data_IF_770211288963
#
_entry.id   IF_770211288963
#
_cell.length_a   1.000
_cell.length_b   1.000
_cell.length_c   1.000
_cell.angle_alpha   90.00
_cell.angle_beta   90.00
_cell.angle_gamma   90.00
#
_symmetry.space_group_name_H-M   'P 1'
#
loop_
_entity.id
_entity.type
_entity.pdbx_description
1 polymer ?
#
# COMPACT_ATOMS: atom_id res chain seq x y z
N UNK A 1 -27.89 27.14 -86.89
CA UNK A 1 -29.01 26.53 -85.19
C UNK A 1 -27.93 25.78 -84.61
N UNK A 2 -27.44 26.15 -83.13
CA UNK A 2 -26.67 25.11 -82.43
C UNK A 2 -24.87 25.37 -82.68
N UNK A 3 -24.13 25.80 -81.50
CA UNK A 3 -24.48 26.15 -80.38
C UNK A 3 -23.01 25.80 -79.46
N UNK A 4 -22.30 26.35 -78.90
CA UNK A 4 -21.27 26.34 -77.82
C UNK A 4 -21.55 25.30 -76.77
N UNK A 5 -20.53 24.66 -76.17
CA UNK A 5 -20.55 24.94 -74.43
C UNK A 5 -19.29 23.91 -73.83
N UNK A 6 -18.83 24.09 -73.36
CA UNK A 6 -17.63 23.60 -72.63
C UNK A 6 -18.32 22.51 -71.28
N UNK A 7 -17.17 21.66 -70.84
CA UNK A 7 -17.05 21.32 -69.73
C UNK A 7 -16.09 20.61 -69.09
N UNK A 8 -15.19 20.82 -68.42
CA UNK A 8 -14.55 20.36 -67.36
C UNK A 8 -14.74 20.26 -65.93
N UNK A 9 -14.37 19.15 -65.11
CA UNK A 9 -14.16 19.19 -63.63
C UNK A 9 -14.56 17.52 -63.40
N UNK A 10 -13.20 17.45 -62.67
CA UNK A 10 -12.97 15.66 -62.37
C UNK A 10 -13.40 16.08 -60.61
N UNK A 11 -14.25 15.57 -60.38
CA UNK A 11 -14.38 15.50 -58.54
C UNK A 11 -13.38 14.16 -58.43
N UNK A 12 -12.50 14.83 -57.55
CA UNK A 12 -11.68 13.63 -56.61
C UNK A 12 -12.30 13.57 -54.82
N UNK A 13 -13.10 12.54 -54.59
CA UNK A 13 -13.78 12.63 -53.40
C UNK A 13 -12.97 12.13 -52.39
N UNK A 14 -12.60 12.97 -51.78
CA UNK A 14 -11.30 12.64 -50.44
C UNK A 14 -12.65 11.76 -49.47
N UNK A 15 -12.42 10.25 -48.71
CA UNK A 15 -12.80 9.99 -48.07
C UNK A 15 -12.56 10.52 -46.52
N UNK A 16 -12.51 11.66 -46.28
CA UNK A 16 -11.86 11.56 -44.72
C UNK A 16 -12.59 10.77 -43.83
N UNK A 17 -11.68 9.46 -43.60
CA UNK A 17 -11.74 8.30 -42.53
C UNK A 17 -11.62 8.96 -40.84
N UNK A 18 -13.14 9.64 -40.31
CA UNK A 18 -12.89 10.34 -39.11
C UNK A 18 -12.48 8.90 -38.18
N UNK A 19 -11.32 8.49 -37.32
CA UNK A 19 -10.82 7.66 -36.89
C UNK A 19 -11.58 8.38 -35.54
N UNK A 20 -12.28 8.23 -34.89
CA UNK A 20 -12.57 9.12 -33.67
C UNK A 20 -11.34 8.09 -32.71
N UNK A 21 -10.80 9.01 -32.42
CA UNK A 21 -9.83 8.52 -31.41
C UNK A 21 -10.79 8.53 -29.98
N UNK A 22 -11.40 7.47 -29.49
CA UNK A 22 -11.71 7.76 -27.98
C UNK A 22 -10.59 7.55 -27.84
N UNK A 23 -10.08 8.59 -27.05
CA UNK A 23 -9.32 8.46 -25.56
C UNK A 23 -9.71 7.16 -24.50
N UNK A 24 -9.37 6.14 -24.66
CA UNK A 24 -9.81 5.66 -23.38
C UNK A 24 -9.67 5.97 -22.29
N UNK A 25 -10.60 7.26 -21.40
CA UNK A 25 -10.20 7.49 -20.35
C UNK A 25 -10.14 6.37 -19.13
N UNK A 26 -9.13 6.51 -18.48
CA UNK A 26 -8.86 5.14 -17.60
C UNK A 26 -10.51 5.25 -16.84
N UNK A 27 -10.84 4.40 -16.20
CA UNK A 27 -11.75 4.50 -15.03
C UNK A 27 -11.54 5.75 -14.03
N UNK A 28 -12.04 6.62 -13.30
CA UNK A 28 -11.86 7.12 -12.20
C UNK A 28 -11.18 6.74 -11.17
N UNK A 29 -10.00 7.41 -10.71
CA UNK A 29 -8.71 6.94 -9.36
C UNK A 29 -9.90 6.60 -8.35
N UNK A 30 -10.06 6.10 -7.46
CA UNK A 30 -10.83 5.94 -6.28
C UNK A 30 -10.18 6.46 -5.10
N UNK A 31 -10.81 7.80 -4.62
CA UNK A 31 -9.82 8.24 -3.59
C UNK A 31 -10.92 8.14 -2.30
N UNK A 32 -11.41 6.82 -2.56
CA UNK A 32 -11.95 6.86 -0.51
C UNK A 32 -10.77 6.57 0.25
N UNK A 33 -11.13 6.55 1.18
CA UNK A 33 -9.99 6.16 2.28
C UNK A 33 -10.08 5.39 2.67
N UNK A 34 -8.88 4.84 2.98
CA UNK A 34 -8.55 3.31 3.75
C UNK A 34 -10.35 3.52 4.63
N UNK A 35 -10.57 2.36 5.17
CA UNK A 35 -11.21 2.27 6.36
C UNK A 35 -10.58 2.67 7.67
N UNK A 36 -11.11 3.37 8.64
CA UNK A 36 -11.00 3.34 10.42
C UNK A 36 -10.86 1.74 11.26
N UNK A 37 -11.27 0.74 10.55
CA UNK A 37 -11.35 -0.10 11.33
C UNK A 37 -11.05 -1.29 10.48
N UNK A 38 -10.64 -2.17 10.90
CA UNK A 38 -9.76 -3.25 10.23
C UNK A 38 -11.28 -4.25 10.57
N UNK A 39 -11.61 -4.94 9.17
CA UNK A 39 -12.72 -6.03 9.07
C UNK A 39 -12.53 -7.06 8.28
N UNK A 40 -12.63 -8.04 8.10
CA UNK A 40 -12.61 -9.70 7.53
C UNK A 40 -12.97 -8.96 6.04
N UNK A 41 -12.58 -9.47 4.95
CA UNK A 41 -11.45 -10.97 5.10
C UNK A 41 -10.33 -10.34 5.08
N UNK A 42 -9.33 -11.34 6.05
CA UNK A 42 -8.25 -10.81 6.18
C UNK A 42 -7.09 -12.13 5.27
N UNK A 43 -5.95 -11.35 4.97
CA UNK A 43 -5.50 -11.89 4.66
C UNK A 43 -4.03 -11.87 5.44
N UNK A 44 -3.41 -12.76 5.39
CA UNK A 44 -2.07 -13.78 6.59
C UNK A 44 -2.69 -12.76 8.16
N UNK A 45 -4.02 -13.45 8.17
CA UNK A 45 -4.44 -13.29 9.15
C UNK A 45 -4.88 -12.10 9.84
N UNK A 46 -4.34 -10.93 9.51
CA UNK A 46 -4.34 -9.83 10.27
C UNK A 46 -4.62 -8.40 9.58
N UNK A 47 -4.49 -8.32 8.11
CA UNK A 47 -4.12 -7.69 7.22
C UNK A 47 -5.91 -7.37 6.43
N UNK A 48 -6.95 -6.21 6.78
CA UNK A 48 -7.98 -6.12 5.54
C UNK A 48 -7.57 -6.22 3.90
N UNK A 49 -8.46 -7.40 3.24
CA UNK A 49 -8.19 -7.83 2.09
C UNK A 49 -8.61 -6.10 1.76
N UNK A 50 -9.71 -5.35 1.97
CA UNK A 50 -10.46 -4.67 1.13
C UNK A 50 -9.47 -3.05 1.14
N UNK A 51 -8.51 -2.87 2.04
CA UNK A 51 -7.64 -2.10 2.27
C UNK A 51 -6.52 -2.24 1.23
N UNK A 52 -6.35 -3.60 1.29
CA UNK A 52 -4.83 -3.83 -0.03
C UNK A 52 -5.57 -3.82 -1.28
N UNK A 53 -6.38 -3.68 -1.36
CA UNK A 53 -7.39 -3.60 -2.93
C UNK A 53 -7.92 -2.40 -3.20
N UNK A 54 -8.08 -1.62 -2.29
CA UNK A 54 -7.81 0.30 -2.27
C UNK A 54 -6.60 0.75 -2.97
N UNK A 55 -5.47 0.20 -2.07
CA UNK A 55 -3.78 0.80 -2.11
C UNK A 55 -3.72 0.33 -3.08
N UNK A 56 -4.09 -0.92 -3.76
CA UNK A 56 -3.14 -1.17 -4.77
C UNK A 56 -3.89 -1.44 -5.94
N UNK A 57 -4.94 -1.25 -6.26
CA UNK A 57 -5.75 -1.48 -7.47
C UNK A 57 -6.27 -2.97 -7.86
N UNK A 58 -5.76 -3.78 -6.79
CA UNK A 58 -5.78 -4.94 -7.62
C UNK A 58 -6.89 -6.00 -6.81
N UNK A 59 -8.16 -6.37 -7.23
CA UNK A 59 -9.11 -7.50 -6.79
C UNK A 59 -8.44 -8.15 -6.40
N UNK A 60 -7.53 -9.51 -6.87
CA UNK A 60 -7.50 -11.04 -6.59
C UNK A 60 -6.07 -10.94 -6.51
N UNK A 61 -5.37 -10.19 -5.31
CA UNK A 61 -3.86 -10.79 -5.29
C UNK A 61 -3.49 -11.99 -5.21
N UNK A 62 -2.44 -11.93 -5.67
CA UNK A 62 -1.57 -13.29 -4.66
C UNK A 62 -0.57 -12.83 -3.70
N UNK A 63 -1.31 -13.91 -2.48
CA UNK A 63 -0.69 -13.53 -1.13
C UNK A 63 0.36 -14.67 -0.76
N UNK A 64 1.68 -14.39 0.21
CA UNK A 64 2.37 -15.07 0.54
C UNK A 64 2.20 -14.61 1.96
N UNK A 65 3.05 -15.60 2.53
CA UNK A 65 3.85 -15.65 4.00
C UNK A 65 2.63 -15.49 5.43
N UNK A 66 3.10 -15.44 6.58
CA UNK A 66 2.81 -15.30 7.80
C UNK A 66 3.04 -14.54 8.86
N UNK A 67 2.63 -14.05 9.59
CA UNK A 67 2.97 -13.71 11.19
C UNK A 67 3.24 -14.84 12.75
N UNK A 68 4.33 -15.08 12.52
CA UNK A 68 4.89 -16.19 13.98
C UNK A 68 4.35 -14.38 14.85
N UNK A 69 3.51 -14.92 16.08
CA UNK A 69 3.94 -14.00 17.17
C UNK A 69 4.27 -14.68 18.10
N UNK A 70 4.85 -15.79 18.42
CA UNK A 70 5.03 -16.32 19.44
C UNK A 70 6.43 -16.96 18.95
N UNK A 71 7.19 -16.88 18.06
CA UNK A 71 8.42 -17.23 17.82
C UNK A 71 9.42 -17.34 19.23
N UNK A 72 9.79 -16.09 19.01
CA UNK A 72 10.71 -15.88 20.17
C UNK A 72 10.60 -16.37 21.33
N UNK A 73 9.42 -16.20 22.35
CA UNK A 73 9.20 -17.17 23.11
C UNK A 73 9.26 -18.28 23.27
N UNK A 74 9.11 -19.29 22.06
CA UNK A 74 9.67 -21.41 21.51
C UNK A 74 11.05 -21.48 21.26
N UNK A 75 11.79 -20.24 20.74
CA UNK A 75 12.84 -20.26 20.22
C UNK A 75 13.82 -20.02 21.40
N UNK A 76 13.91 -18.83 22.22
CA UNK A 76 14.64 -18.11 22.91
C UNK A 76 13.86 -17.82 24.58
N UNK A 77 13.06 -17.94 24.99
CA UNK A 77 12.22 -17.37 25.73
C UNK A 77 11.98 -15.68 26.02
N UNK A 78 12.29 -15.08 24.88
CA UNK A 78 12.14 -13.61 25.09
C UNK A 78 10.41 -13.28 23.92
N UNK A 79 10.85 -12.35 24.56
CA UNK A 79 8.89 -11.96 24.13
C UNK A 79 9.22 -11.16 22.29
N UNK A 80 8.78 -11.65 21.57
CA UNK A 80 9.17 -10.86 19.72
C UNK A 80 8.23 -11.91 19.22
N UNK A 81 7.80 -11.27 17.92
CA UNK A 81 7.12 -12.20 17.08
C UNK A 81 8.08 -11.13 15.83
N UNK A 82 7.89 -12.65 14.50
CA UNK A 82 8.14 -12.14 13.37
C UNK A 82 7.57 -12.75 12.09
N UNK A 83 8.00 -12.20 11.29
CA UNK A 83 7.16 -12.53 9.90
C UNK A 83 6.61 -11.64 9.00
N UNK A 84 5.95 -11.74 7.95
CA UNK A 84 5.42 -10.54 6.72
C UNK A 84 4.21 -11.73 5.64
N UNK A 85 3.79 -10.29 4.95
CA UNK A 85 2.77 -10.48 3.88
C UNK A 85 3.40 -9.80 2.59
N UNK A 86 3.49 -10.61 1.86
CA UNK A 86 4.14 -10.16 0.47
C UNK A 86 2.99 -10.43 -0.79
N UNK A 87 2.07 -9.01 -1.05
CA UNK A 87 1.02 -9.09 -2.13
C UNK A 87 1.43 -9.16 -3.21
N UNK A 88 0.89 -9.54 -4.17
CA UNK A 88 1.98 -9.77 -5.78
C UNK A 88 0.40 -9.34 -6.77
N UNK A 89 1.12 -9.22 -7.90
CA UNK A 89 0.31 -8.48 -9.32
C UNK A 89 -0.20 -10.34 -9.44
N UNK A 90 -1.71 -10.57 -10.07
CA UNK A 90 -2.10 -11.71 -10.19
C UNK A 90 -1.24 -12.00 -11.62
N UNK A 91 -1.01 -11.30 -12.30
CA UNK A 91 -1.27 -11.53 -14.11
C UNK A 91 0.45 -11.05 -13.90
N UNK A 92 0.92 -10.94 -15.70
CA UNK A 92 2.21 -10.55 -15.85
C UNK A 92 3.80 -10.76 -15.24
N UNK A 93 4.19 -9.90 -14.70
CA UNK A 93 5.53 -10.69 -13.94
C UNK A 93 5.46 -11.07 -12.90
N UNK A 94 3.81 -10.75 -11.88
CA UNK A 94 3.51 -11.16 -10.76
C UNK A 94 4.58 -10.44 -9.93
N UNK A 95 5.04 -8.90 -9.86
CA UNK A 95 5.66 -8.33 -9.41
C UNK A 95 5.04 -8.16 -7.86
N UNK A 96 5.83 -8.03 -6.71
CA UNK A 96 5.39 -7.43 -5.57
C UNK A 96 5.12 -6.14 -5.49
N UNK A 97 3.73 -5.77 -4.82
CA UNK A 97 2.89 -4.49 -4.83
C UNK A 97 3.35 -3.68 -3.30
N UNK A 98 3.06 -4.73 -2.27
CA UNK A 98 3.05 -4.36 -1.00
C UNK A 98 3.00 -5.42 0.09
N UNK A 99 4.06 -5.20 0.49
CA UNK A 99 4.98 -5.91 1.66
C UNK A 99 5.02 -5.52 2.98
N UNK A 100 4.63 -6.14 4.11
CA UNK A 100 4.50 -6.19 5.73
C UNK A 100 5.17 -7.06 6.33
N UNK A 101 6.08 -6.32 7.00
CA UNK A 101 7.07 -7.49 7.76
C UNK A 101 6.86 -6.94 9.82
N UNK A 102 7.06 -7.81 10.52
CA UNK A 102 6.96 -7.74 11.71
C UNK A 102 8.50 -8.24 12.12
N UNK A 103 9.40 -7.51 12.80
CA UNK A 103 10.20 -8.15 12.98
C UNK A 103 11.16 -7.35 14.20
N UNK A 104 11.54 -8.26 15.11
CA UNK A 104 12.16 -7.98 16.36
C UNK A 104 13.65 -6.85 16.07
N UNK A 105 13.71 -5.76 15.45
CA UNK A 105 14.71 -5.00 14.87
C UNK A 105 14.47 -3.80 15.16
N UNK A 106 13.32 -3.27 15.85
CA UNK A 106 13.05 -2.08 16.33
C UNK A 106 14.15 -0.46 16.56
N UNK A 107 14.32 0.19 16.60
CA UNK A 107 15.34 1.13 16.90
C UNK A 107 14.45 2.68 17.09
N UNK A 108 14.44 3.15 18.52
CA UNK A 108 13.40 4.04 18.81
C UNK A 108 14.36 5.50 18.63
N UNK A 109 15.65 5.78 18.49
CA UNK A 109 16.36 6.32 18.17
C UNK A 109 16.70 6.32 16.77
N UNK A 110 16.18 5.33 15.96
CA UNK A 110 16.56 5.91 14.25
C UNK A 110 15.14 6.45 13.88
N UNK A 111 14.29 5.64 14.03
CA UNK A 111 12.72 6.59 13.72
C UNK A 111 13.18 7.76 14.30
N UNK A 112 13.46 7.99 15.58
CA UNK A 112 13.64 9.43 16.30
C UNK A 112 14.66 10.55 15.19
N UNK A 113 15.47 9.93 14.54
CA UNK A 113 16.28 10.29 13.88
C UNK A 113 15.91 10.63 12.58
N UNK A 114 15.14 9.23 11.71
CA UNK A 114 14.66 9.92 10.50
C UNK A 114 13.50 10.77 10.49
N UNK A 115 12.71 11.23 11.36
CA UNK A 115 12.01 12.16 11.81
C UNK A 115 12.70 13.68 11.79
N UNK A 116 13.98 13.53 12.51
CA UNK A 116 14.10 14.85 12.52
C UNK A 116 15.58 14.91 11.06
N UNK A 117 15.39 14.29 10.38
CA UNK A 117 15.63 14.18 8.80
C UNK A 117 14.60 14.81 8.22
N UNK A 118 13.42 15.03 8.76
CA UNK A 118 11.74 15.55 7.81
C UNK A 118 11.27 14.02 7.30
N UNK A 119 10.73 13.08 7.85
CA UNK A 119 10.20 12.20 7.73
C UNK A 119 9.11 12.54 8.48
N UNK A 120 7.94 12.04 7.74
CA UNK A 120 6.86 12.97 8.81
C UNK A 120 5.88 11.87 9.88
N UNK A 121 5.77 12.34 10.98
CA UNK A 121 5.73 11.72 11.85
C UNK A 121 4.21 11.26 11.67
N UNK A 122 4.10 9.49 12.47
CA UNK A 122 3.62 9.18 12.71
C UNK A 122 2.07 9.34 13.44
N UNK A 123 1.18 9.24 13.84
CA UNK A 123 0.36 9.63 15.52
C UNK A 123 0.66 8.79 16.01
N UNK A 124 0.15 8.46 17.41
CA UNK A 124 0.67 7.40 18.41
C UNK A 124 -0.90 6.52 18.26
N UNK A 125 -0.37 5.50 17.77
CA UNK A 125 -0.93 4.19 17.59
C UNK A 125 -1.11 3.51 18.41
N UNK A 126 -0.08 2.70 19.17
CA UNK A 126 0.14 2.12 20.24
C UNK A 126 0.73 3.06 21.37
N UNK A 127 -0.14 3.14 22.52
CA UNK A 127 1.08 3.85 23.97
C UNK A 127 2.47 4.06 23.79
N UNK A 128 3.49 4.65 23.61
CA UNK A 128 4.57 4.53 23.92
C UNK A 128 5.52 3.97 22.65
N UNK A 129 4.34 3.76 21.62
CA UNK A 129 5.13 3.37 20.16
C UNK A 129 5.66 4.86 19.53
N UNK A 130 6.37 4.87 18.57
CA UNK A 130 6.74 6.19 17.63
C UNK A 130 7.27 5.63 16.70
N UNK A 131 6.74 6.24 15.28
CA UNK A 131 7.00 5.83 13.77
C UNK A 131 6.92 6.88 12.83
N UNK A 132 6.81 6.82 11.66
CA UNK A 132 6.99 7.68 10.98
C UNK A 132 6.61 6.84 9.10
N UNK A 133 6.04 8.01 8.14
CA UNK A 133 5.60 7.30 7.68
C UNK A 133 6.07 8.90 5.58
N UNK A 134 6.47 8.37 5.15
CA UNK A 134 6.78 8.96 3.68
C UNK A 134 6.70 8.41 2.29
N UNK A 135 6.55 8.70 1.10
CA UNK A 135 6.53 8.22 -0.02
C UNK A 135 7.75 9.02 -0.97
N UNK A 136 8.11 8.38 -1.60
CA UNK A 136 9.50 9.09 -2.91
C UNK A 136 8.84 9.94 -3.47
N UNK A 137 9.73 11.10 -3.35
CA UNK A 137 8.49 12.18 -3.33
C UNK A 137 8.64 12.80 -5.66
N UNK A 138 8.54 11.53 -6.10
CA UNK A 138 8.29 11.62 -7.40
C UNK A 138 6.92 11.42 -7.51
N UNK A 139 6.09 12.64 -8.34
CA UNK A 139 4.85 12.44 -8.59
C UNK A 139 4.08 11.21 -9.21
N UNK A 140 5.18 10.63 -10.23
CA UNK A 140 4.77 9.31 -10.83
C UNK A 140 5.03 7.74 -10.16
N UNK A 141 6.15 7.80 -8.94
CA UNK A 141 6.34 7.14 -8.17
C UNK A 141 5.33 7.24 -7.04
N UNK A 142 4.84 5.77 -7.11
CA UNK A 142 3.55 5.57 -5.75
C UNK A 142 3.76 4.37 -5.19
N UNK A 143 5.28 4.67 -5.02
CA UNK A 143 5.92 4.18 -3.74
C UNK A 143 5.75 4.79 -2.11
N UNK A 144 5.59 4.28 -1.16
CA UNK A 144 5.34 5.03 0.11
C UNK A 144 5.55 3.87 1.14
N UNK A 145 5.89 4.06 2.20
CA UNK A 145 6.37 3.32 3.14
C UNK A 145 5.72 4.45 4.74
N UNK A 146 5.65 3.01 5.80
CA UNK A 146 5.23 3.25 6.85
C UNK A 146 6.07 2.39 7.71
N UNK A 147 6.71 3.26 8.60
CA UNK A 147 7.35 2.46 9.96
C UNK A 147 6.76 2.29 11.42
N UNK A 148 6.52 1.64 12.17
CA UNK A 148 6.21 1.88 13.22
C UNK A 148 6.85 0.90 14.44
N UNK A 149 7.90 1.65 15.15
CA UNK A 149 8.11 1.00 16.26
C UNK A 149 7.94 1.02 17.84
N UNK A 150 8.19 -0.25 18.64
CA UNK A 150 7.41 -0.58 20.03
C UNK A 150 8.47 -1.55 21.08
N UNK A 151 9.11 -0.62 21.58
CA UNK A 151 10.17 -1.20 22.17
C UNK A 151 11.28 -2.24 20.92
N UNK A 152 11.49 -3.44 20.85
CA UNK A 152 12.41 -4.09 19.96
C UNK A 152 11.74 -4.65 18.95
N UNK A 153 10.21 -4.57 18.76
CA UNK A 153 8.90 -4.95 17.96
C UNK A 153 9.24 -4.06 16.85
N UNK A 154 9.25 -4.06 15.70
CA UNK A 154 9.07 -3.29 14.15
C UNK A 154 7.72 -3.63 13.21
N UNK A 155 7.35 -3.02 12.98
CA UNK A 155 5.89 -2.84 11.91
C UNK A 155 6.85 -2.27 10.70
N UNK A 156 6.88 -3.02 9.60
CA UNK A 156 7.08 -2.19 8.48
C UNK A 156 5.68 -1.95 7.13
N UNK A 157 5.26 -1.20 6.59
CA UNK A 157 4.37 -1.17 5.53
C UNK A 157 5.09 -0.49 4.27
N UNK A 158 5.71 -1.53 3.45
CA UNK A 158 6.24 -0.69 1.94
C UNK A 158 4.97 -1.39 1.29
N UNK A 159 4.61 -0.44 0.51
CA UNK A 159 3.70 0.22 -1.14
C UNK A 159 4.86 0.29 -1.93
N UNK A 160 4.94 -0.66 -2.76
CA UNK A 160 6.04 -0.77 -3.80
C UNK A 160 5.23 -0.19 -5.38
N UNK A 161 3.61 -0.43 -5.32
CA UNK A 161 3.11 -0.10 -5.83
C UNK A 161 1.76 0.35 -6.22
N UNK A 162 1.68 1.61 -5.37
CA UNK A 162 0.31 2.24 -5.69
C UNK A 162 -0.53 2.75 -6.22
N UNK A 163 -1.71 3.11 -6.39
CA UNK A 163 -2.67 3.50 -7.48
C UNK A 163 -1.97 5.01 -7.63
N UNK A 164 -1.87 5.30 -8.63
CA UNK A 164 -1.53 7.11 -9.46
C UNK A 164 -2.92 7.58 -9.08
N UNK A 165 -2.49 9.09 -8.46
CA UNK A 165 -3.52 9.76 -7.77
C UNK A 165 -4.57 9.83 -6.42
N UNK A 166 -4.08 8.39 -5.77
CA UNK A 166 -4.08 8.67 -4.28
C UNK A 166 -2.97 9.66 -3.34
N UNK A 167 -2.85 9.33 -2.44
CA UNK A 167 -2.30 9.57 -1.42
C UNK A 167 -1.83 8.31 -0.99
N UNK A 168 -0.51 8.06 -1.19
CA UNK A 168 0.05 6.47 -0.81
C UNK A 168 0.87 6.58 0.22
N UNK A 169 1.88 7.77 0.68
CA UNK A 169 2.07 7.72 2.15
C UNK A 169 0.70 7.93 3.21
N UNK A 170 -0.21 8.70 2.61
CA UNK A 170 -1.51 8.61 3.50
C UNK A 170 -1.76 7.04 3.67
N UNK A 171 -2.06 6.14 2.52
CA UNK A 171 -2.80 4.79 2.52
C UNK A 171 -1.96 3.70 3.19
N UNK A 172 -0.19 4.29 3.33
CA UNK A 172 0.55 3.48 4.15
C UNK A 172 0.28 3.26 5.62
N UNK A 173 0.04 4.79 5.76
CA UNK A 173 -0.10 5.16 7.35
C UNK A 173 -1.74 4.59 7.75
N UNK A 174 -2.77 5.06 7.05
CA UNK A 174 -3.93 3.96 7.74
C UNK A 174 -3.71 2.72 7.65
N UNK A 175 -3.00 2.18 6.44
CA UNK A 175 -2.54 0.79 6.68
C UNK A 175 -2.37 0.32 8.23
N UNK A 176 -1.01 0.67 8.85
CA UNK A 176 -0.24 0.59 9.84
C UNK A 176 -1.09 0.76 11.22
N UNK A 177 -2.21 1.93 11.05
CA UNK A 177 -3.23 1.96 11.74
C UNK A 177 -3.88 0.86 12.31
N UNK A 178 -4.46 0.28 10.87
CA UNK A 178 -5.41 -0.71 10.79
C UNK A 178 -4.50 -2.40 12.26
N UNK A 179 -3.28 -2.09 11.37
CA UNK A 179 -2.45 -4.17 11.84
C UNK A 179 -1.46 -3.70 12.54
N UNK A 180 -0.86 -2.50 13.05
CA UNK A 180 -0.34 -2.45 14.50
C UNK A 180 -0.72 -2.90 15.63
N UNK A 181 -1.92 -2.42 15.90
CA UNK A 181 -2.98 -3.12 17.09
C UNK A 181 -3.20 -4.32 17.30
N UNK A 182 -2.98 -4.99 16.58
CA UNK A 182 -2.69 -6.57 16.36
C UNK A 182 -1.53 -7.17 15.89
N UNK A 183 -0.34 -6.74 15.50
CA UNK A 183 0.66 -7.05 15.59
C UNK A 183 1.48 -6.96 16.48
N UNK A 184 1.99 -5.48 17.15
CA UNK A 184 2.97 -5.86 18.01
C UNK A 184 2.37 -5.91 19.37
N UNK A 185 0.64 -5.81 20.03
CA UNK A 185 0.49 -6.09 21.14
C UNK A 185 0.34 -7.83 21.20
N UNK A 186 0.47 -8.39 19.51
CA UNK A 186 0.51 -9.61 19.79
C UNK A 186 1.58 -10.65 19.55
N UNK A 187 2.72 -9.71 19.19
CA UNK A 187 4.17 -10.08 19.50
C UNK A 187 4.65 -9.40 20.67
N UNK A 188 4.46 -9.05 21.93
CA UNK A 188 4.71 -8.95 22.98
C UNK A 188 3.30 -9.59 24.39
N UNK A 189 3.89 -10.31 25.36
CA UNK A 189 2.92 -10.64 26.16
C UNK A 189 2.32 -9.51 27.20
N UNK A 190 0.98 -9.69 27.33
CA UNK A 190 0.09 -8.91 28.55
C UNK A 190 0.85 -9.01 29.17
N UNK A 191 1.59 -8.40 30.12
CA UNK A 191 1.59 -7.93 31.81
C UNK A 191 0.98 -8.66 32.39
N UNK A 192 0.69 -9.71 32.56
CA UNK A 192 -0.51 -10.40 33.40
C UNK A 192 -0.09 -9.95 35.02
N UNK A 193 -1.25 -8.85 35.72
CA UNK A 193 -1.04 -7.85 36.42
C UNK A 193 -0.66 -8.96 37.59
N UNK A 194 0.51 -9.10 37.79
CA UNK A 194 0.88 -9.53 39.32
C UNK A 194 -0.10 -9.22 40.32
N UNK A 195 -0.95 -10.38 40.29
CA UNK A 195 -1.84 -9.84 41.92
C UNK A 195 -1.13 -10.41 43.19
N UNK A 196 -0.80 -9.37 43.95
CA UNK A 196 -0.07 -9.19 45.41
C UNK A 196 -0.97 -9.91 46.01
#
# INVERSE_FOLDING_TARGET
MKGHIFSPIATITALLLLAACQEQTSPPVNTTPLPSVAAPPYICDYIPLGAVQLMTGIREPIVKGNFDLTVGKELDGKNYGTGGCWIYQPTGNKSKVLQISLSPAGSKQEVEWEISQGAKPLPEIIPGAIGHYSQDGSADNAQASAVLVHGLNEVIVDLIHGVKGRDNAADAAALMELIAPKLIPGATPTTEKTRD
#
